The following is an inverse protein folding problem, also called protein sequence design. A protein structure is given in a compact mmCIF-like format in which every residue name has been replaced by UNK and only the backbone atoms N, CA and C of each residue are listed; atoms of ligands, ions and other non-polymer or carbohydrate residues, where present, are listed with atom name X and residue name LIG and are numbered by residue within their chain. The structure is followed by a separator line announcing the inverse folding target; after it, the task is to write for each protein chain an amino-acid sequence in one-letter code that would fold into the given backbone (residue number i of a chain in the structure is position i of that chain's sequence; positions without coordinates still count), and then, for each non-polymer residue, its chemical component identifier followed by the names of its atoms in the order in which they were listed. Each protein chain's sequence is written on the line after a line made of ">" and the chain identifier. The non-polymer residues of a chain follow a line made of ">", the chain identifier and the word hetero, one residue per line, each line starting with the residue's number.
data_IF_863891673194
#
_entry.id   IF_863891673194
#
_cell.length_a   1.000
_cell.length_b   1.000
_cell.length_c   1.000
_cell.angle_alpha   90.00
_cell.angle_beta   90.00
_cell.angle_gamma   90.00
#
_symmetry.space_group_name_H-M   'P 1'
#
loop_
_entity.id
_entity.type
_entity.pdbx_description
1 polymer ?
#
# COMPACT_ATOMS: atom_id res chain seq x y z
N UNK A 1 -22.01 -8.08 -19.06
CA UNK A 1 -21.12 -7.99 -18.39
C UNK A 1 -20.77 -9.01 -17.49
N UNK A 2 -19.48 -9.42 -17.28
CA UNK A 2 -19.08 -10.77 -16.82
C UNK A 2 -18.99 -10.34 -15.23
N UNK A 3 -19.93 -11.18 -14.50
CA UNK A 3 -19.51 -11.00 -13.04
C UNK A 3 -18.25 -11.76 -12.61
N UNK A 4 -17.26 -10.96 -11.66
CA UNK A 4 -16.18 -11.36 -11.35
C UNK A 4 -16.44 -12.62 -10.52
N UNK A 5 -15.94 -14.12 -11.08
CA UNK A 5 -16.13 -15.13 -11.07
C UNK A 5 -16.36 -15.60 -9.27
N UNK A 6 -17.01 -16.48 -9.03
CA UNK A 6 -17.20 -16.67 -7.37
C UNK A 6 -16.14 -17.32 -6.79
N UNK A 7 -15.49 -18.32 -7.76
CA UNK A 7 -13.90 -18.82 -7.44
C UNK A 7 -12.65 -17.69 -7.06
N UNK A 8 -12.93 -16.59 -8.47
CA UNK A 8 -11.55 -15.63 -7.82
C UNK A 8 -11.87 -14.89 -6.51
N UNK A 9 -13.18 -14.55 -6.27
CA UNK A 9 -13.71 -13.80 -5.38
C UNK A 9 -12.81 -14.81 -3.99
N UNK A 10 -13.54 -15.72 -3.99
CA UNK A 10 -13.43 -16.85 -2.73
C UNK A 10 -11.80 -17.12 -2.27
N UNK A 11 -11.08 -17.41 -3.76
CA UNK A 11 -9.31 -17.45 -3.77
C UNK A 11 -9.11 -15.81 -3.06
N UNK A 12 -9.33 -14.84 -3.55
CA UNK A 12 -9.02 -13.54 -3.20
C UNK A 12 -9.27 -13.54 -1.69
N UNK A 13 -9.96 -13.92 -1.60
CA UNK A 13 -10.68 -13.48 0.45
C UNK A 13 -9.74 -14.54 1.02
N UNK A 14 -9.77 -16.02 0.78
CA UNK A 14 -8.47 -16.75 1.00
C UNK A 14 -6.84 -16.45 1.43
N UNK A 15 -6.47 -15.98 0.37
CA UNK A 15 -5.30 -15.16 0.17
C UNK A 15 -5.12 -14.06 1.19
N UNK A 16 -6.55 -12.81 1.16
CA UNK A 16 -6.37 -12.02 2.37
C UNK A 16 -6.56 -12.06 3.82
N UNK A 17 -6.99 -13.15 3.89
CA UNK A 17 -7.04 -14.18 4.98
C UNK A 17 -5.63 -14.79 5.84
N UNK A 18 -4.87 -14.73 5.05
CA UNK A 18 -3.34 -15.86 5.12
C UNK A 18 -2.64 -14.74 4.78
N UNK A 19 -2.78 -13.56 4.46
CA UNK A 19 -1.62 -12.50 4.43
C UNK A 19 -2.26 -11.74 5.76
N UNK A 20 -3.25 -11.23 5.87
CA UNK A 20 -3.74 -10.46 7.49
C UNK A 20 -2.73 -11.46 8.72
N UNK A 21 -3.08 -12.45 8.81
CA UNK A 21 -2.92 -13.32 9.83
C UNK A 21 -1.35 -13.58 9.55
N UNK A 22 -0.52 -14.26 8.57
CA UNK A 22 0.79 -13.74 8.51
C UNK A 22 1.52 -12.61 8.90
N UNK A 23 0.59 -11.31 8.65
CA UNK A 23 1.08 -10.28 9.22
C UNK A 23 1.13 -9.42 10.45
N UNK A 24 0.01 -9.92 11.05
CA UNK A 24 -0.26 -9.67 12.44
C UNK A 24 0.66 -10.45 13.31
N UNK A 25 1.42 -12.17 12.64
CA UNK A 25 2.55 -12.86 13.51
C UNK A 25 3.78 -11.74 13.58
N UNK A 26 4.18 -11.84 11.79
CA UNK A 26 5.15 -11.03 11.79
C UNK A 26 5.77 -9.90 12.01
N UNK A 27 4.75 -9.36 12.43
CA UNK A 27 4.75 -7.94 12.76
C UNK A 27 4.86 -7.77 14.76
N UNK A 28 4.56 -9.01 14.97
CA UNK A 28 4.54 -9.10 16.47
C UNK A 28 3.46 -8.88 17.14
N UNK A 29 2.10 -8.60 16.71
CA UNK A 29 1.04 -7.89 17.37
C UNK A 29 0.82 -8.71 18.87
N UNK A 30 0.34 -10.49 18.03
CA UNK A 30 0.05 -11.24 18.60
C UNK A 30 0.65 -11.35 20.27
N UNK A 31 2.01 -10.95 20.31
CA UNK A 31 2.88 -10.74 21.77
C UNK A 31 3.15 -9.46 22.20
N UNK A 32 2.61 -8.63 21.34
CA UNK A 32 2.62 -6.75 22.15
C UNK A 32 2.02 -6.18 23.11
N UNK A 33 0.77 -6.66 23.48
CA UNK A 33 -0.06 -6.71 24.64
C UNK A 33 0.84 -7.27 25.74
N UNK A 34 1.12 -8.62 25.61
CA UNK A 34 2.39 -8.96 26.71
C UNK A 34 2.96 -8.77 27.09
N UNK A 35 3.82 -8.22 25.68
CA UNK A 35 5.24 -7.90 26.23
C UNK A 35 5.32 -6.42 26.83
N UNK A 36 4.20 -5.38 26.67
CA UNK A 36 3.85 -4.03 27.69
C UNK A 36 3.53 -5.10 28.82
N UNK A 37 2.66 -5.16 29.21
CA UNK A 37 2.09 -5.35 30.43
C UNK A 37 2.87 -6.82 31.15
N UNK A 38 3.79 -7.10 30.65
CA UNK A 38 5.08 -7.57 31.57
C UNK A 38 5.93 -6.56 31.82
N UNK A 39 6.27 -5.83 30.74
CA UNK A 39 7.23 -4.50 31.36
C UNK A 39 6.37 -3.87 32.27
N UNK A 40 4.89 -3.32 32.18
CA UNK A 40 4.30 -2.62 33.06
C UNK A 40 4.33 -2.98 34.85
N UNK A 41 4.64 -4.44 34.71
CA UNK A 41 4.81 -5.36 35.82
C UNK A 41 6.01 -5.45 36.39
N UNK A 42 7.19 -4.98 35.83
CA UNK A 42 8.40 -5.00 36.28
C UNK A 42 9.21 -3.21 36.29
N UNK A 43 8.91 -2.50 35.39
CA UNK A 43 9.14 -1.61 35.51
C UNK A 43 8.47 -0.55 35.91
N UNK A 44 7.18 -0.41 35.79
CA UNK A 44 6.04 0.37 36.02
C UNK A 44 5.70 1.41 37.37
N UNK A 45 6.33 0.06 38.50
CA UNK A 45 6.32 0.72 39.88
C UNK A 45 7.19 1.85 40.19
N UNK A 46 8.44 1.97 39.29
CA UNK A 46 9.54 2.65 39.18
C UNK A 46 9.41 4.06 38.44
N UNK A 47 8.37 3.78 37.73
CA UNK A 47 8.02 5.56 36.88
C UNK A 47 7.27 6.29 37.51
N UNK A 48 7.57 7.90 37.58
CA UNK A 48 7.35 8.95 38.64
C UNK A 48 6.52 9.69 37.67
N UNK A 49 4.62 9.66 37.84
CA UNK A 49 4.03 10.27 36.75
C UNK A 49 3.59 11.53 37.27
N UNK A 50 4.17 11.85 38.49
CA UNK A 50 4.32 13.76 39.04
C UNK A 50 3.47 14.71 37.74
N UNK A 51 4.56 14.70 36.75
CA UNK A 51 4.66 15.72 35.85
C UNK A 51 3.64 14.90 34.73
N UNK A 52 2.82 13.92 35.04
CA UNK A 52 1.85 13.53 33.29
C UNK A 52 1.13 14.39 32.88
N UNK A 53 0.39 15.62 33.73
CA UNK A 53 0.01 16.70 32.63
C UNK A 53 0.74 17.69 31.80
N UNK A 54 2.62 17.61 32.18
CA UNK A 54 3.47 18.26 31.20
C UNK A 54 3.48 17.27 29.80
N UNK A 55 3.06 15.94 30.17
CA UNK A 55 3.08 14.81 29.08
C UNK A 55 1.38 14.62 28.61
N UNK A 56 0.36 15.81 28.70
CA UNK A 56 -1.19 15.74 27.91
C UNK A 56 -1.76 14.67 28.30
N UNK A 57 -1.41 14.13 29.72
CA UNK A 57 -2.82 13.45 30.03
C UNK A 57 -3.52 13.91 30.89
N UNK A 58 -5.17 13.86 30.62
CA UNK A 58 -6.08 14.42 31.74
C UNK A 58 -5.87 14.17 32.94
N UNK A 59 -6.18 15.01 34.04
CA UNK A 59 -6.64 14.21 35.65
C UNK A 59 -7.98 13.87 35.51
N UNK A 60 -8.64 13.66 34.52
CA UNK A 60 -10.25 13.19 34.58
C UNK A 60 -9.56 11.73 33.91
N UNK A 61 -8.86 11.16 32.86
CA UNK A 61 -8.68 10.42 32.60
C UNK A 61 -7.52 9.55 33.33
N UNK A 62 -6.96 10.28 33.58
CA UNK A 62 -6.11 9.16 35.22
C UNK A 62 -6.80 8.95 36.03
N UNK A 63 -8.04 9.87 36.69
CA UNK A 63 -8.57 8.96 37.72
C UNK A 63 -9.83 7.84 37.47
N UNK A 64 -10.22 7.97 35.99
CA UNK A 64 -11.07 7.23 35.18
C UNK A 64 -9.84 5.36 35.47
N UNK A 65 -8.87 6.06 35.00
CA UNK A 65 -7.81 4.60 34.94
C UNK A 65 -7.44 3.94 36.91
N UNK A 66 -7.72 5.05 37.52
CA UNK A 66 -7.44 4.94 39.20
C UNK A 66 -8.83 3.99 39.70
N UNK A 67 -9.76 4.96 39.01
CA UNK A 67 -10.86 3.68 39.77
C UNK A 67 -11.40 2.39 38.83
N UNK A 68 -10.49 2.15 37.60
CA UNK A 68 -10.53 0.90 37.21
C UNK A 68 -9.79 0.25 37.40
N UNK A 69 -8.61 -0.18 38.24
CA UNK A 69 -7.21 -0.20 38.89
C UNK A 69 -6.26 -0.55 37.36
N UNK A 70 -6.30 0.32 36.96
CA UNK A 70 -5.39 -0.03 35.15
C UNK A 70 -4.38 0.86 35.36
N UNK A 71 -3.11 -0.21 35.12
CA UNK A 71 -1.93 0.48 35.40
C UNK A 71 -1.89 1.32 34.14
N UNK A 72 -1.18 2.56 34.75
CA UNK A 72 -1.29 3.75 34.08
C UNK A 72 -0.01 3.62 32.54
N UNK A 73 0.49 2.80 32.55
CA UNK A 73 1.75 2.58 31.81
C UNK A 73 0.86 1.75 30.78
N UNK A 74 0.02 0.75 30.62
CA UNK A 74 -1.25 0.02 30.10
C UNK A 74 -1.64 1.03 28.81
N UNK A 75 -2.18 2.33 29.20
CA UNK A 75 -2.59 3.11 28.44
C UNK A 75 -1.85 4.70 27.93
N UNK A 76 -1.19 5.13 29.23
CA UNK A 76 -0.11 6.43 28.69
C UNK A 76 1.04 6.08 28.69
N UNK A 77 1.56 6.39 27.40
CA UNK A 77 3.05 6.82 27.11
C UNK A 77 3.66 7.72 27.97
N UNK A 78 4.32 7.02 28.80
CA UNK A 78 5.83 7.86 29.41
C UNK A 78 6.58 7.76 28.46
N UNK A 79 7.76 8.75 28.69
CA UNK A 79 8.81 9.68 28.24
C UNK A 79 9.88 8.55 27.99
N UNK A 80 10.24 7.94 29.36
CA UNK A 80 11.29 7.01 30.01
C UNK A 80 11.20 6.34 29.35
N UNK A 81 10.10 5.36 28.98
CA UNK A 81 9.48 3.70 28.25
C UNK A 81 9.83 4.28 26.98
N UNK A 82 9.60 5.27 26.29
CA UNK A 82 9.89 5.51 24.33
C UNK A 82 11.32 5.57 24.54
N UNK A 83 11.97 5.94 25.78
CA UNK A 83 13.80 6.29 25.43
C UNK A 83 14.26 4.63 25.50
N UNK A 84 13.24 4.32 26.47
CA UNK A 84 14.47 2.60 26.96
C UNK A 84 14.32 1.64 26.16
N UNK A 85 12.56 1.67 25.45
CA UNK A 85 12.22 1.07 24.36
C UNK A 85 10.82 1.45 23.27
N UNK A 86 12.24 2.17 21.90
CA UNK A 86 11.19 2.85 20.95
C UNK A 86 10.32 2.20 20.22
N UNK A 87 10.45 1.30 19.89
CA UNK A 87 9.33 0.20 19.20
C UNK A 87 7.81 0.03 20.04
N UNK A 88 7.77 0.36 21.19
CA UNK A 88 6.90 0.09 22.01
C UNK A 88 5.76 1.44 21.45
N UNK A 89 6.13 2.45 20.59
CA UNK A 89 5.42 3.18 20.32
C UNK A 89 4.41 2.24 19.08
N UNK A 90 4.78 1.74 18.82
CA UNK A 90 3.79 0.62 17.97
C UNK A 90 2.22 0.74 18.79
N UNK A 91 2.59 0.44 19.54
CA UNK A 91 1.75 -0.19 20.58
C UNK A 91 0.64 1.18 21.12
N UNK A 92 1.23 2.19 21.74
CA UNK A 92 0.73 3.32 22.46
C UNK A 92 -0.48 3.76 21.43
N UNK A 93 0.27 4.24 19.98
CA UNK A 93 -0.22 4.83 18.97
C UNK A 93 -1.39 3.89 18.72
N UNK A 94 -1.65 2.49 18.98
CA UNK A 94 -2.22 1.64 18.59
C UNK A 94 -3.41 1.63 19.31
N UNK A 95 -2.86 1.17 20.68
CA UNK A 95 -4.33 1.91 21.65
C UNK A 95 -4.80 3.38 21.38
N UNK A 96 -4.26 4.38 21.06
CA UNK A 96 -4.18 5.74 20.52
C UNK A 96 -5.38 5.94 19.18
N UNK A 97 -5.42 4.76 18.53
CA UNK A 97 -6.72 4.22 17.50
C UNK A 97 -5.01 5.54 15.73
N UNK A 98 -4.78 6.38 16.41
CA UNK A 98 -3.60 7.11 14.88
C UNK A 98 -3.01 6.29 14.06
N UNK A 99 -3.46 6.57 13.10
CA UNK A 99 -2.79 5.62 11.89
C UNK A 99 -0.93 6.30 11.51
N UNK A 100 -0.49 5.00 11.37
CA UNK A 100 1.13 5.96 11.42
C UNK A 100 1.23 7.12 10.49
N UNK A 101 0.67 7.54 9.12
CA UNK A 101 0.81 8.51 8.94
C UNK A 101 -0.15 9.74 9.08
N UNK A 102 -0.92 9.37 9.90
CA UNK A 102 -1.50 10.30 11.23
C UNK A 102 -0.64 10.79 12.53
N UNK A 103 0.21 9.46 13.00
CA UNK A 103 1.08 10.16 14.05
C UNK A 103 2.51 11.06 13.10
N UNK A 104 3.25 10.57 11.91
CA UNK A 104 3.95 11.49 11.49
C UNK A 104 3.22 13.05 11.20
N UNK A 105 1.83 12.80 10.60
CA UNK A 105 1.40 14.58 10.24
C UNK A 105 1.42 15.21 11.18
N UNK A 106 0.90 14.55 12.63
CA UNK A 106 0.53 15.49 14.19
C UNK A 106 1.81 15.48 14.96
N UNK A 107 2.79 14.66 14.38
CA UNK A 107 3.88 15.05 15.13
C UNK A 107 5.21 16.09 14.61
N UNK A 108 5.72 16.25 13.06
CA UNK A 108 6.29 16.14 12.06
C UNK A 108 7.61 15.24 12.14
N UNK A 109 7.67 13.69 13.07
CA UNK A 109 8.18 12.84 13.28
C UNK A 109 8.32 12.01 11.86
N UNK A 110 9.14 12.20 10.87
CA UNK A 110 8.96 11.26 9.54
C UNK A 110 9.51 9.73 9.55
N UNK A 111 10.17 9.41 10.97
CA UNK A 111 10.92 7.90 11.19
C UNK A 111 9.97 7.37 11.75
N UNK A 112 8.42 7.69 11.89
CA UNK A 112 7.70 6.90 12.49
C UNK A 112 8.14 5.20 12.67
N UNK A 113 7.92 4.93 11.44
CA UNK A 113 8.08 3.61 10.75
C UNK A 113 9.79 2.77 11.50
N UNK A 114 10.41 3.11 11.23
CA UNK A 114 11.66 2.90 11.87
C UNK A 114 11.93 2.60 13.13
N UNK A 115 11.05 3.57 13.92
CA UNK A 115 11.24 3.49 15.54
C UNK A 115 9.99 2.12 15.92
N UNK A 116 9.03 2.04 15.01
CA UNK A 116 8.13 1.10 15.34
C UNK A 116 8.68 -0.31 15.09
N UNK A 117 9.16 -0.48 14.07
CA UNK A 117 10.04 -1.40 13.74
C UNK A 117 11.24 -2.24 14.31
N UNK A 118 11.54 -1.24 15.62
CA UNK A 118 13.07 -1.51 16.17
C UNK A 118 14.76 -1.15 15.64
N UNK A 119 14.62 0.03 14.38
CA UNK A 119 15.40 -0.23 13.85
C UNK A 119 16.35 0.86 14.57
N UNK A 120 15.05 1.99 15.60
CA UNK A 120 15.66 2.91 16.35
C UNK A 120 16.39 2.22 18.01
N UNK A 121 17.83 2.51 18.54
CA UNK A 121 17.98 1.60 19.57
C UNK A 121 17.56 2.58 20.74
N UNK A 122 18.02 2.07 21.69
CA UNK A 122 17.23 2.68 22.89
C UNK A 122 18.16 4.43 22.85
N UNK A 123 18.09 4.71 23.89
CA UNK A 123 18.18 6.12 24.36
C UNK A 123 18.65 7.10 22.35
N UNK A 124 18.51 6.57 21.98
CA UNK A 124 18.39 7.11 20.17
C UNK A 124 17.36 8.35 19.58
N UNK A 125 16.41 8.29 20.20
CA UNK A 125 15.65 9.58 20.04
C UNK A 125 15.77 10.97 20.65
N UNK A 126 15.59 11.80 19.43
CA UNK A 126 16.10 13.44 20.65
C UNK A 126 14.82 13.56 21.86
N UNK A 127 14.87 14.59 22.36
CA UNK A 127 14.09 14.64 23.36
C UNK A 127 12.95 15.28 22.70
N UNK A 128 13.24 16.08 21.85
CA UNK A 128 12.49 17.39 21.30
C UNK A 128 11.69 16.07 20.24
N UNK A 129 11.68 15.17 19.67
CA UNK A 129 11.36 13.76 19.44
C UNK A 129 10.05 13.20 20.40
N UNK A 130 10.76 13.14 21.63
CA UNK A 130 9.92 11.84 22.70
C UNK A 130 8.61 12.79 22.74
N UNK A 131 9.56 14.06 23.41
CA UNK A 131 7.91 15.34 23.58
C UNK A 131 6.97 15.74 22.95
N UNK A 132 7.28 15.43 21.68
CA UNK A 132 5.94 15.23 20.46
C UNK A 132 5.57 14.74 20.19
N UNK A 133 5.83 13.12 20.40
CA UNK A 133 5.26 11.75 20.29
C UNK A 133 4.27 11.20 21.47
N UNK A 134 5.45 11.49 22.71
CA UNK A 134 4.57 11.67 24.40
C UNK A 134 2.98 12.61 24.37
N UNK A 135 3.31 13.67 24.36
CA UNK A 135 2.09 14.55 24.27
C UNK A 135 1.08 14.32 23.35
N UNK A 136 1.41 13.97 21.68
CA UNK A 136 0.03 13.70 21.16
C UNK A 136 -0.30 12.58 21.38
N UNK A 137 0.24 11.50 21.66
CA UNK A 137 -0.31 10.45 21.87
C UNK A 137 -0.87 10.18 23.24
N UNK A 138 -0.35 10.89 24.50
CA UNK A 138 -1.41 11.34 25.33
C UNK A 138 -2.78 12.10 25.43
N UNK A 139 -2.68 12.89 24.68
CA UNK A 139 -3.43 13.61 24.73
C UNK A 139 -4.70 12.90 24.01
N UNK A 140 -4.45 12.21 22.69
CA UNK A 140 -5.22 10.99 21.75
C UNK A 140 -5.70 10.18 22.95
N UNK A 141 -5.04 9.79 23.90
CA UNK A 141 -5.30 8.76 24.75
C UNK A 141 -6.32 9.04 26.07
N UNK A 142 -6.20 10.61 26.09
CA UNK A 142 -7.05 11.31 26.84
C UNK A 142 -8.50 11.22 26.65
N UNK A 143 -8.32 11.66 25.79
CA UNK A 143 -9.91 11.57 25.28
C UNK A 143 -10.35 10.53 25.02
N UNK A 144 -9.96 9.35 24.48
CA UNK A 144 -10.35 7.94 24.58
C UNK A 144 -10.58 7.33 25.74
N UNK A 145 -10.16 7.22 26.52
CA UNK A 145 -10.20 7.29 27.72
C UNK A 145 -11.61 7.75 28.74
N UNK A 146 -11.58 9.08 28.81
CA UNK A 146 -12.71 9.62 28.94
C UNK A 146 -14.50 8.91 28.28
N UNK A 147 -14.05 8.97 26.83
CA UNK A 147 -15.28 8.14 26.25
C UNK A 147 -15.49 6.69 26.57
N UNK A 148 -14.61 5.89 27.48
CA UNK A 148 -14.94 4.85 27.98
C UNK A 148 -14.72 4.23 29.13
N UNK A 149 -15.88 5.05 29.59
CA UNK A 149 -15.88 4.81 31.29
C UNK A 149 -15.92 3.63 32.21
N UNK A 150 -15.64 2.14 31.25
CA UNK A 150 -15.78 1.06 31.39
C UNK A 150 -14.26 -0.18 30.80
N UNK A 151 -13.50 1.41 30.40
CA UNK A 151 -12.33 0.84 30.42
C UNK A 151 -11.68 -0.08 30.69
N UNK A 152 -10.87 -1.53 30.15
CA UNK A 152 -10.18 -2.79 31.19
C UNK A 152 -9.10 -2.72 29.71
N UNK A 153 -8.28 -4.25 30.51
CA UNK A 153 -7.55 -4.09 29.73
C UNK A 153 -7.66 -5.23 28.27
N UNK A 154 -8.91 -5.64 28.75
CA UNK A 154 -9.19 -6.57 27.08
C UNK A 154 -9.80 -5.53 25.70
N UNK A 155 -10.27 -4.29 26.54
CA UNK A 155 -11.09 -3.18 25.70
C UNK A 155 -9.56 -2.44 24.88
N UNK A 156 -8.57 -2.34 25.66
CA UNK A 156 -7.13 -1.83 25.37
C UNK A 156 -6.63 -2.69 24.52
N UNK A 157 -6.43 -3.85 24.23
CA UNK A 157 -6.04 -4.68 23.63
C UNK A 157 -6.60 -5.03 22.48
N UNK A 158 -7.98 -4.71 22.18
CA UNK A 158 -9.01 -4.61 21.42
C UNK A 158 -8.57 -3.63 20.35
N UNK A 159 -8.53 -2.18 20.73
CA UNK A 159 -7.96 -0.99 20.33
C UNK A 159 -6.90 -1.00 19.48
N UNK A 160 -5.98 -1.80 20.09
CA UNK A 160 -4.65 -2.38 18.92
C UNK A 160 -5.14 -3.21 18.11
N UNK A 161 -5.79 -3.87 18.49
CA UNK A 161 -6.12 -5.13 16.91
C UNK A 161 -6.85 -4.27 15.85
N UNK A 162 -7.70 -3.29 16.44
CA UNK A 162 -8.30 -2.46 15.47
C UNK A 162 -7.60 -1.64 14.64
N UNK A 163 -6.45 -0.99 15.25
CA UNK A 163 -5.96 0.14 14.16
C UNK A 163 -4.56 -0.68 13.17
N UNK A 164 -4.71 -2.39 13.89
CA UNK A 164 -3.40 -3.20 13.29
C UNK A 164 -4.30 -3.30 11.95
N UNK A 165 -5.94 -4.10 12.12
CA UNK A 165 -6.60 -4.24 11.20
C UNK A 165 -6.75 -3.31 10.01
N UNK A 166 -7.08 -1.89 9.98
CA UNK A 166 -7.13 -0.67 9.32
C UNK A 166 -5.98 -0.67 8.72
N UNK A 167 -4.60 -1.04 8.90
CA UNK A 167 -3.39 -0.54 8.37
C UNK A 167 -3.09 -2.11 7.51
N UNK A 168 -3.50 -3.53 7.84
CA UNK A 168 -2.99 -4.60 7.16
C UNK A 168 -3.99 -4.58 6.25
N UNK A 169 -5.16 -3.49 5.90
CA UNK A 169 -6.34 -3.80 4.87
C UNK A 169 -5.69 -2.65 3.79
N UNK A 170 -5.08 -1.79 4.17
CA UNK A 170 -4.13 -0.70 3.50
C UNK A 170 -3.62 -1.27 2.66
N UNK A 171 -2.22 -2.23 3.49
CA UNK A 171 -1.28 -3.06 3.16
C UNK A 171 -1.55 -4.05 2.11
N UNK A 172 -3.04 -4.93 2.15
CA UNK A 172 -3.17 -5.46 1.47
C UNK A 172 -3.78 -4.98 0.08
N UNK A 173 -4.43 -3.75 -0.04
CA UNK A 173 -4.92 -3.44 -1.04
C UNK A 173 -3.77 -2.80 -1.91
N UNK A 174 -2.82 -2.31 -1.34
CA UNK A 174 -1.15 -2.04 -2.38
C UNK A 174 -0.81 -3.70 -2.69
N UNK A 175 -0.63 -4.77 -2.09
CA UNK A 175 -0.34 -5.86 -2.62
C UNK A 175 -1.10 -6.49 -3.28
N UNK A 176 -2.52 -6.37 -3.81
CA UNK A 176 -2.75 -6.56 -5.15
C UNK A 176 -2.74 -6.02 -6.08
N UNK A 177 -2.62 -4.33 -5.86
CA UNK A 177 -2.26 -3.99 -6.95
C UNK A 177 -1.16 -3.94 -7.82
N UNK A 178 0.32 -3.99 -6.73
CA UNK A 178 1.42 -4.71 -6.76
C UNK A 178 1.51 -5.89 -7.85
N UNK A 179 1.12 -6.78 -7.21
CA UNK A 179 1.02 -8.18 -7.95
C UNK A 179 -0.40 -7.95 -9.29
N UNK A 180 -1.21 -7.38 -9.41
CA UNK A 180 -2.11 -6.81 -10.45
C UNK A 180 -1.15 -6.61 -11.59
N UNK A 181 -0.64 -5.02 -11.18
CA UNK A 181 0.92 -4.70 -12.18
C UNK A 181 1.68 -5.74 -12.79
N UNK A 182 2.58 -6.94 -11.85
CA UNK A 182 3.27 -7.38 -12.23
C UNK A 182 3.19 -8.88 -13.36
N UNK A 183 1.86 -8.98 -12.76
CA UNK A 183 0.97 -9.93 -13.39
C UNK A 183 0.88 -9.58 -15.36
N UNK A 184 0.47 -8.50 -16.02
CA UNK A 184 0.50 -7.35 -16.80
C UNK A 184 1.97 -7.67 -16.97
N UNK A 185 2.76 -6.63 -16.51
CA UNK A 185 3.97 -6.54 -16.98
C UNK A 185 4.73 -8.05 -17.86
N UNK A 186 4.77 -8.61 -16.99
CA UNK A 186 5.26 -10.19 -17.26
C UNK A 186 4.39 -10.87 -18.51
N UNK A 187 2.94 -10.58 -18.64
CA UNK A 187 2.62 -10.86 -20.13
C UNK A 187 3.36 -10.28 -21.21
N UNK A 188 2.93 -9.04 -20.98
CA UNK A 188 3.70 -8.37 -21.72
C UNK A 188 5.08 -8.33 -22.55
N UNK A 189 6.12 -8.90 -21.19
CA UNK A 189 7.20 -8.45 -21.58
C UNK A 189 7.67 -10.44 -21.73
N UNK A 190 7.15 -11.61 -21.80
CA UNK A 190 7.50 -12.74 -22.06
C UNK A 190 6.60 -12.89 -23.95
N UNK A 191 5.35 -12.21 -23.73
CA UNK A 191 4.70 -12.15 -25.35
C UNK A 191 6.18 -11.14 -26.31
N UNK A 192 6.69 -10.07 -25.61
CA UNK A 192 7.52 -8.97 -26.43
C UNK A 192 8.84 -10.42 -26.81
N UNK A 193 9.51 -10.92 -25.71
CA UNK A 193 10.17 -11.57 -25.88
C UNK A 193 9.93 -13.07 -26.78
N UNK A 194 8.86 -13.46 -26.89
CA UNK A 194 9.09 -15.00 -27.47
C UNK A 194 8.40 -14.13 -29.33
N UNK A 195 8.21 -13.36 -29.71
CA UNK A 195 8.42 -12.37 -30.50
C UNK A 195 9.60 -11.97 -31.23
N UNK A 196 10.50 -11.88 -30.29
CA UNK A 196 12.05 -11.45 -30.46
C UNK A 196 12.06 -10.19 -30.91
N UNK A 197 10.74 -9.15 -30.25
CA UNK A 197 10.97 -7.52 -30.82
C UNK A 197 11.44 -6.97 -29.76
N UNK A 198 12.20 -7.63 -28.18
CA UNK A 198 12.91 -6.84 -27.26
C UNK A 198 14.42 -6.61 -27.90
N UNK A 199 15.09 -5.19 -28.02
CA UNK A 199 16.51 -4.89 -28.48
C UNK A 199 17.30 -5.13 -26.98
N UNK A 200 16.78 -4.71 -25.90
CA UNK A 200 16.99 -4.32 -24.70
C UNK A 200 16.61 -3.89 -23.61
N UNK A 201 17.05 -3.51 -22.41
CA UNK A 201 15.76 -3.70 -20.82
C UNK A 201 16.87 -2.92 -20.19
N UNK A 202 16.27 -1.26 -19.78
CA UNK A 202 17.00 -0.93 -18.89
C UNK A 202 16.30 -1.35 -17.69
N UNK A 203 17.32 -1.58 -16.15
CA UNK A 203 16.79 -2.04 -14.79
C UNK A 203 16.54 -0.75 -13.88
N UNK A 204 15.96 -1.01 -13.22
CA UNK A 204 15.44 0.07 -11.67
C UNK A 204 16.73 0.97 -11.23
N UNK A 205 17.88 0.53 -11.61
CA UNK A 205 19.42 0.73 -11.52
C UNK A 205 19.87 1.82 -12.29
N UNK A 206 18.92 1.98 -13.36
CA UNK A 206 19.21 2.74 -14.83
C UNK A 206 20.56 2.24 -15.40
N UNK A 207 20.90 0.51 -15.76
CA UNK A 207 21.47 0.10 -16.16
C UNK A 207 21.32 -0.57 -17.27
N UNK A 208 21.60 -0.60 -18.60
CA UNK A 208 21.05 -0.78 -19.92
C UNK A 208 21.28 -2.24 -20.10
N UNK A 209 20.87 -2.80 -20.71
CA UNK A 209 21.64 -4.51 -21.07
C UNK A 209 20.79 -5.08 -22.41
N UNK A 210 21.51 -5.53 -23.46
CA UNK A 210 21.00 -5.95 -24.59
C UNK A 210 20.27 -7.14 -24.19
N UNK A 211 19.20 -7.58 -24.76
CA UNK A 211 18.34 -8.62 -24.43
C UNK A 211 19.25 -10.01 -24.38
N UNK A 212 20.04 -10.24 -25.46
CA UNK A 212 20.70 -11.66 -25.74
C UNK A 212 22.12 -11.84 -24.14
N UNK A 213 21.80 -10.85 -23.24
CA UNK A 213 22.53 -10.84 -22.18
C UNK A 213 21.68 -10.59 -21.01
N UNK A 214 20.79 -10.69 -21.20
CA UNK A 214 19.50 -10.48 -19.79
C UNK A 214 19.25 -12.09 -19.69
N UNK A 215 18.85 -12.31 -18.36
CA UNK A 215 18.97 -13.26 -17.41
C UNK A 215 16.66 -13.29 -17.49
N UNK A 216 16.71 -14.13 -18.23
CA UNK A 216 14.75 -13.99 -18.76
C UNK A 216 14.26 -14.73 -17.29
N UNK A 217 14.85 -15.43 -16.24
CA UNK A 217 14.55 -15.51 -14.59
C UNK A 217 14.63 -14.76 -13.64
N UNK A 218 14.99 -13.73 -14.24
CA UNK A 218 15.07 -12.34 -13.42
C UNK A 218 13.77 -11.90 -13.27
N UNK A 219 13.19 -11.21 -11.98
CA UNK A 219 11.97 -10.74 -11.53
C UNK A 219 11.74 -9.54 -12.16
N UNK A 220 10.71 -9.88 -12.75
CA UNK A 220 9.82 -8.67 -13.68
C UNK A 220 10.07 -7.39 -13.17
N UNK A 221 10.28 -7.41 -12.27
CA UNK A 221 9.95 -6.16 -10.98
C UNK A 221 11.13 -5.44 -10.71
N UNK A 222 11.98 -5.95 -11.66
CA UNK A 222 13.70 -5.48 -11.51
C UNK A 222 13.69 -4.59 -12.82
N UNK A 223 12.71 -4.78 -14.36
CA UNK A 223 12.74 -3.99 -14.95
C UNK A 223 11.80 -2.90 -15.35
N UNK A 224 12.51 -1.65 -15.52
CA UNK A 224 12.34 -0.38 -15.31
C UNK A 224 11.32 0.08 -17.06
N UNK A 225 12.06 -0.18 -17.84
CA UNK A 225 12.09 -0.12 -18.90
C UNK A 225 12.58 -1.40 -20.34
N UNK A 226 11.29 -1.88 -21.40
CA UNK A 226 11.90 -2.35 -22.47
C UNK A 226 12.29 -1.58 -23.57
N UNK A 227 13.34 -1.35 -24.11
CA UNK A 227 13.40 -1.33 -25.70
C UNK A 227 13.20 -1.87 -26.70
N UNK A 228 12.45 -1.73 -27.98
CA UNK A 228 12.15 -2.33 -29.13
C UNK A 228 12.97 -2.37 -30.57
N UNK A 229 13.22 -3.34 -31.01
CA UNK A 229 14.00 -3.71 -32.45
C UNK A 229 13.99 -2.27 -33.62
N UNK A 230 12.52 -1.72 -32.94
CA UNK A 230 12.22 -0.63 -33.70
C UNK A 230 12.30 1.19 -33.41
N UNK A 231 13.01 1.12 -32.00
CA UNK A 231 13.42 2.47 -31.78
C UNK A 231 12.14 2.77 -30.89
N UNK A 232 11.37 1.72 -30.38
CA UNK A 232 10.17 2.39 -29.61
C UNK A 232 10.44 1.68 -28.11
N UNK A 233 9.54 2.46 -27.05
CA UNK A 233 9.97 1.77 -25.65
C UNK A 233 8.45 1.43 -25.00
N UNK A 234 8.96 0.30 -23.69
CA UNK A 234 7.65 0.51 -22.52
C UNK A 234 8.18 1.01 -21.39
N UNK A 235 8.01 2.02 -20.87
CA UNK A 235 8.02 2.43 -19.82
C UNK A 235 7.09 1.77 -18.71
N UNK A 236 7.74 0.87 -17.75
CA UNK A 236 7.08 0.59 -16.40
C UNK A 236 7.29 1.78 -14.98
N UNK A 237 6.04 2.87 -14.57
CA UNK A 237 5.94 3.51 -14.22
C UNK A 237 4.81 3.55 -13.13
N UNK A 238 4.95 4.43 -11.94
CA UNK A 238 3.77 4.72 -11.15
C UNK A 238 2.83 5.49 -11.46
N UNK A 239 2.85 5.93 -12.59
CA UNK A 239 1.69 6.71 -12.93
C UNK A 239 1.80 7.14 -14.56
N UNK A 240 1.19 7.06 -15.41
CA UNK A 240 1.22 5.67 -15.68
C UNK A 240 1.40 4.13 -15.63
N UNK A 241 0.65 3.19 -15.44
CA UNK A 241 1.53 1.61 -14.77
C UNK A 241 2.38 1.71 -15.92
N UNK A 242 2.05 1.94 -17.42
CA UNK A 242 2.72 1.38 -18.38
C UNK A 242 2.51 2.61 -19.23
N UNK A 243 3.80 3.32 -19.84
CA UNK A 243 3.52 4.38 -20.65
C UNK A 243 4.53 3.46 -21.91
N UNK A 244 3.95 3.99 -23.22
CA UNK A 244 4.32 3.30 -24.23
C UNK A 244 4.96 4.43 -25.58
N UNK A 245 6.11 4.89 -25.55
CA UNK A 245 6.94 5.74 -26.66
C UNK A 245 7.12 5.01 -28.06
N UNK A 246 7.21 6.16 -29.03
CA UNK A 246 7.21 6.41 -30.01
C UNK A 246 9.56 5.83 -30.26
N UNK A 247 10.07 6.09 -31.80
CA UNK A 247 10.90 6.42 -31.61
C UNK A 247 11.63 7.33 -31.64
N UNK A 248 10.53 8.91 -31.79
CA UNK A 248 10.89 10.03 -31.43
C UNK A 248 10.58 10.53 -29.78
N UNK A 249 10.15 9.47 -29.18
CA UNK A 249 9.75 9.71 -27.76
C UNK A 249 8.69 10.68 -27.44
N UNK A 250 7.76 10.34 -28.47
CA UNK A 250 6.42 10.95 -28.31
C UNK A 250 5.58 9.79 -27.72
N UNK A 251 4.37 10.00 -26.41
CA UNK A 251 3.70 8.81 -26.24
C UNK A 251 2.77 8.85 -27.05
N UNK A 252 3.07 7.14 -27.38
CA UNK A 252 1.69 6.88 -27.95
C UNK A 252 0.88 5.91 -27.65
N UNK A 253 1.24 5.08 -26.04
CA UNK A 253 -0.08 4.72 -25.48
C UNK A 253 -0.23 4.68 -24.21
N UNK A 254 -0.55 4.45 -23.59
CA UNK A 254 -0.59 4.60 -21.85
C UNK A 254 -1.70 3.12 -21.38
N UNK A 255 -1.32 2.51 -20.36
CA UNK A 255 -2.25 1.37 -19.66
C UNK A 255 -2.17 1.80 -18.19
N UNK A 256 -3.44 2.14 -17.47
CA UNK A 256 -3.68 1.67 -16.29
C UNK A 256 -4.16 1.09 -16.12
N UNK A 257 -3.88 -0.32 -14.80
CA UNK A 257 -4.07 -1.41 -14.53
C UNK A 257 -4.47 -1.58 -12.87
N UNK A 258 -5.99 -1.79 -12.65
CA UNK A 258 -6.39 -1.66 -11.09
C UNK A 258 -7.02 -3.09 -10.92
N UNK A 259 -6.29 -3.74 -10.01
CA UNK A 259 -6.23 -5.03 -9.48
C UNK A 259 -7.21 -5.27 -8.50
N UNK A 260 -8.01 -4.48 -8.02
CA UNK A 260 -8.38 -4.59 -6.80
C UNK A 260 -10.55 -5.28 -7.50
N UNK A 261 -10.52 -6.10 -6.83
CA UNK A 261 -11.84 -6.88 -7.01
C UNK A 261 -13.22 -6.48 -5.97
N UNK A 262 -13.09 -5.65 -5.13
CA UNK A 262 -13.81 -4.57 -4.60
C UNK A 262 -14.75 -3.99 -5.23
N UNK A 263 -16.21 -4.11 -5.34
CA UNK A 263 -16.96 -3.11 -6.45
C UNK A 263 -16.75 -2.26 -5.66
N UNK A 264 -16.99 -1.89 -4.69
CA UNK A 264 -17.72 -0.38 -4.04
C UNK A 264 -16.58 0.47 -4.32
N UNK A 265 -15.12 0.07 -4.19
CA UNK A 265 -14.52 1.01 -4.68
C UNK A 265 -13.84 0.90 -6.04
N UNK A 266 -14.23 0.47 -7.05
CA UNK A 266 -14.27 0.76 -8.40
C UNK A 266 -14.60 2.20 -8.69
N UNK A 267 -15.49 2.80 -8.46
CA UNK A 267 -15.59 3.96 -8.88
C UNK A 267 -15.03 5.04 -8.22
N UNK A 268 -14.23 4.72 -7.41
CA UNK A 268 -12.60 5.54 -7.16
C UNK A 268 -11.83 5.42 -7.91
N UNK A 269 -11.51 4.17 -7.96
CA UNK A 269 -10.18 3.79 -8.58
C UNK A 269 -10.51 3.92 -10.41
N UNK A 270 -11.54 4.15 -10.53
CA UNK A 270 -12.05 5.14 -12.29
C UNK A 270 -12.02 6.35 -11.91
N UNK A 271 -11.95 6.96 -11.27
CA UNK A 271 -11.97 8.61 -11.19
C UNK A 271 -9.81 8.88 -11.24
N UNK A 272 -9.39 8.08 -10.57
CA UNK A 272 -7.85 8.29 -10.81
C UNK A 272 -7.37 7.97 -12.13
N UNK A 273 -7.99 7.15 -12.44
CA UNK A 273 -7.70 6.80 -14.59
C UNK A 273 -7.94 7.74 -14.91
N UNK A 274 -9.36 8.24 -15.15
CA UNK A 274 -9.48 9.35 -15.97
C UNK A 274 -8.51 10.23 -15.24
N UNK A 275 -8.18 10.84 -14.81
CA UNK A 275 -7.45 11.93 -14.33
C UNK A 275 -5.74 11.55 -14.99
N UNK A 276 -5.24 10.49 -15.03
CA UNK A 276 -4.13 9.95 -14.99
C UNK A 276 -4.37 10.29 -17.04
N UNK A 277 -5.25 9.61 -17.58
CA UNK A 277 -5.94 10.00 -19.01
C UNK A 277 -5.68 10.80 -19.73
N UNK A 278 -6.28 11.77 -18.75
CA UNK A 278 -6.81 13.29 -19.22
C UNK A 278 -5.56 14.02 -19.13
N UNK A 279 -4.42 13.96 -18.00
CA UNK A 279 -3.29 14.46 -18.49
C UNK A 279 -2.35 13.44 -19.54
N UNK A 280 -2.59 12.44 -19.71
CA UNK A 280 -1.99 11.96 -21.29
C UNK A 280 -2.19 13.00 -22.26
N UNK A 281 -3.35 12.61 -22.69
CA UNK A 281 -4.41 13.08 -23.99
C UNK A 281 -4.48 14.73 -24.20
N UNK A 282 -4.16 15.18 -22.97
CA UNK A 282 -3.54 16.70 -23.01
C UNK A 282 -2.96 16.96 -23.86
N UNK A 283 -1.64 16.06 -23.60
CA UNK A 283 -0.19 16.84 -24.21
C UNK A 283 0.02 16.00 -25.54
N UNK A 284 -0.88 14.62 -25.58
CA UNK A 284 -0.63 13.69 -26.83
C UNK A 284 -2.17 13.24 -26.72
N UNK A 285 -2.94 13.85 -27.72
CA UNK A 285 -4.59 13.96 -28.14
C UNK A 285 -4.49 12.66 -28.59
N UNK A 286 -3.43 11.95 -29.50
CA UNK A 286 -3.16 10.73 -30.57
C UNK A 286 -2.96 9.19 -29.60
N UNK A 287 -2.72 9.59 -28.59
CA UNK A 287 -2.56 8.55 -27.57
C UNK A 287 -3.80 7.67 -27.71
N UNK A 288 -3.56 6.15 -27.14
CA UNK A 288 -4.38 5.42 -27.29
C UNK A 288 -3.93 4.99 -25.41
N UNK A 289 -5.72 5.10 -25.01
CA UNK A 289 -5.56 4.76 -23.36
C UNK A 289 -6.08 3.70 -23.27
N UNK A 290 -5.23 2.73 -22.60
CA UNK A 290 -5.98 1.02 -21.91
C UNK A 290 -6.01 1.33 -20.62
N UNK A 291 -7.63 0.51 -20.19
CA UNK A 291 -7.78 0.10 -19.01
C UNK A 291 -7.88 -1.07 -18.79
N UNK A 292 -6.85 -1.61 -17.95
CA UNK A 292 -6.73 -3.25 -17.69
C UNK A 292 -7.40 -3.53 -15.97
N UNK A 293 -8.39 -3.84 -15.93
CA UNK A 293 -9.34 -3.71 -14.75
C UNK A 293 -10.04 -5.29 -14.30
N UNK A 294 -9.54 -5.76 -12.96
CA UNK A 294 -9.93 -6.60 -11.97
C UNK A 294 -11.69 -6.75 -11.99
N UNK A 295 -12.16 -5.64 -11.41
CA UNK A 295 -13.70 -5.02 -11.07
C UNK A 295 -14.16 -4.30 -12.05
N UNK A 296 -15.38 -4.67 -12.99
CA UNK A 296 -15.98 -3.70 -13.77
C UNK A 296 -17.57 -4.12 -13.36
N UNK A 297 -17.48 -2.81 -12.57
CA UNK A 297 -19.43 -2.64 -12.27
C UNK A 297 -20.00 -1.80 -13.33
N UNK A 298 -21.44 -2.48 -12.96
CA UNK A 298 -22.31 -2.34 -14.53
C UNK A 298 -22.23 -0.02 -14.44
N UNK A 299 -22.06 0.40 -12.91
CA UNK A 299 -21.86 1.64 -13.15
C UNK A 299 -20.54 2.64 -13.65
N UNK A 300 -19.45 1.58 -13.66
CA UNK A 300 -18.30 1.84 -13.75
C UNK A 300 -18.44 1.67 -15.63
N UNK A 301 -18.95 0.69 -15.58
CA UNK A 301 -19.33 0.33 -17.50
C UNK A 301 -20.07 1.44 -18.11
N UNK A 302 -20.91 1.89 -16.90
CA UNK A 302 -21.48 3.31 -17.77
C UNK A 302 -20.74 4.44 -18.05
N UNK A 303 -20.13 4.81 -17.08
CA UNK A 303 -18.61 5.61 -17.02
C UNK A 303 -17.88 5.59 -18.33
N UNK A 304 -17.61 4.45 -18.15
CA UNK A 304 -16.23 4.30 -19.19
C UNK A 304 -17.44 4.73 -21.01
N UNK A 305 -18.48 4.33 -20.99
CA UNK A 305 -19.22 3.97 -21.61
C UNK A 305 -19.80 5.78 -22.24
N UNK A 306 -19.60 6.71 -21.63
CA UNK A 306 -19.65 7.60 -21.77
C UNK A 306 -18.62 8.94 -22.27
N UNK A 307 -17.57 8.14 -21.61
CA UNK A 307 -16.37 8.97 -21.64
C UNK A 307 -15.12 8.52 -22.74
N UNK A 308 -14.65 9.30 -23.36
CA UNK A 308 -13.95 9.68 -24.80
C UNK A 308 -12.45 9.09 -23.92
N UNK A 309 -11.97 9.28 -22.84
CA UNK A 309 -10.70 9.18 -22.03
C UNK A 309 -10.32 7.86 -22.02
N UNK A 310 -11.07 6.53 -22.22
CA UNK A 310 -10.80 5.51 -22.79
C UNK A 310 -10.91 4.73 -23.68
N UNK A 311 -10.05 4.69 -25.04
CA UNK A 311 -9.70 3.84 -25.58
C UNK A 311 -10.28 2.29 -25.77
N UNK A 312 -9.52 1.96 -24.68
CA UNK A 312 -9.85 0.46 -25.13
C UNK A 312 -9.92 -0.27 -23.41
N UNK A 313 -10.70 -1.82 -23.18
CA UNK A 313 -10.68 -1.90 -21.71
C UNK A 313 -10.78 -3.43 -22.10
N UNK A 314 -9.76 -3.62 -21.09
CA UNK A 314 -10.05 -5.46 -20.55
C UNK A 314 -10.04 -5.85 -19.15
N UNK A 315 -10.59 -7.15 -18.71
CA UNK A 315 -10.61 -7.32 -17.93
C UNK A 315 -9.04 -8.24 -17.60
N UNK A 316 -8.60 -7.98 -16.51
CA UNK A 316 -7.46 -9.13 -15.66
C UNK A 316 -7.54 -10.54 -15.76
N UNK A 317 -8.62 -11.05 -15.36
CA UNK A 317 -9.17 -12.41 -15.26
C UNK A 317 -9.44 -12.94 -16.69
N UNK A 318 -9.89 -11.96 -17.74
CA UNK A 318 -10.04 -12.57 -19.36
C UNK A 318 -8.27 -12.66 -19.73
N UNK A 319 -7.76 -11.88 -19.75
CA UNK A 319 -6.48 -11.84 -20.28
C UNK A 319 -4.97 -12.93 -19.68
N UNK A 320 -5.77 -13.37 -18.13
CA UNK A 320 -4.78 -14.31 -17.61
C UNK A 320 -5.16 -15.97 -17.88
N UNK A 321 -6.58 -15.85 -18.24
CA UNK A 321 -7.37 -17.29 -17.68
C UNK A 321 -7.91 -17.20 -19.72
N UNK A 322 -7.87 -16.87 -20.75
CA UNK A 322 -7.56 -17.66 -21.98
C UNK A 322 -6.46 -16.63 -22.93
N UNK A 323 -5.81 -17.66 -23.62
CA UNK A 323 -5.36 -17.44 -24.41
C UNK A 323 -5.67 -16.80 -25.83
N UNK A 324 -6.50 -17.07 -25.78
CA UNK A 324 -7.52 -16.08 -27.03
C UNK A 324 -7.55 -14.41 -27.10
N UNK A 325 -7.68 -14.01 -25.78
CA UNK A 325 -8.02 -12.79 -24.99
C UNK A 325 -6.61 -12.39 -24.72
N UNK A 326 -5.41 -13.10 -24.08
CA UNK A 326 -4.27 -12.31 -23.56
C UNK A 326 -3.61 -11.86 -25.59
N UNK A 327 -3.55 -13.01 -26.30
CA UNK A 327 -2.91 -12.60 -27.75
C UNK A 327 -4.19 -11.34 -28.32
N UNK A 328 -5.08 -10.98 -27.83
CA UNK A 328 -5.90 -9.91 -28.44
C UNK A 328 -5.46 -8.49 -27.93
N UNK A 329 -5.06 -8.37 -26.16
CA UNK A 329 -4.56 -7.38 -25.36
C UNK A 329 -3.06 -7.49 -26.49
N UNK A 330 -2.26 -8.57 -26.25
CA UNK A 330 -0.67 -8.29 -27.04
C UNK A 330 -0.83 -7.67 -28.17
N UNK A 331 -1.60 -8.56 -29.13
CA UNK A 331 -1.59 -7.85 -30.28
C UNK A 331 -1.61 -6.33 -30.40
N UNK A 332 -3.12 -5.67 -29.73
CA UNK A 332 -3.25 -4.40 -29.67
C UNK A 332 -1.82 -3.50 -29.42
N UNK A 333 -1.40 -3.70 -28.61
CA UNK A 333 -0.10 -3.33 -28.00
C UNK A 333 1.10 -3.22 -29.09
N UNK A 334 1.06 -4.39 -30.09
CA UNK A 334 2.07 -4.35 -30.85
C UNK A 334 1.13 -3.45 -32.05
N UNK A 335 0.34 -3.44 -32.44
CA UNK A 335 -0.52 -2.49 -33.34
C UNK A 335 0.05 -0.88 -32.89
N UNK A 336 -0.18 -0.75 -31.69
CA UNK A 336 0.28 0.73 -31.14
C UNK A 336 1.79 1.09 -31.46
N UNK A 337 2.60 0.04 -31.30
CA UNK A 337 3.91 0.34 -31.49
C UNK A 337 4.70 -0.21 -32.32
N UNK A 338 3.32 -0.32 -33.54
CA UNK A 338 3.73 -0.49 -35.08
C UNK A 338 4.94 -1.90 -35.28
N UNK A 339 4.97 -2.96 -34.04
CA UNK A 339 5.68 -3.89 -34.23
C UNK A 339 4.80 -4.83 -35.44
N UNK A 340 3.41 -5.13 -35.45
CA UNK A 340 2.69 -5.88 -36.56
C UNK A 340 2.27 -4.91 -38.16
N UNK A 341 3.02 -5.43 -39.15
CA UNK A 341 2.26 -4.54 -40.50
C UNK A 341 3.76 -4.44 -41.10
N UNK A 342 4.89 -4.46 -40.45
CA UNK A 342 6.43 -4.25 -41.06
C UNK A 342 6.64 -5.87 -41.82
N UNK A 343 6.38 -5.81 -43.28
CA UNK A 343 6.50 -6.86 -44.08
C UNK A 343 7.53 -5.99 -45.13
#
# INVERSE_FOLDING_TARGET
>A
MAKVPESVVKESYLLRSTFTYNRLRSEGYFELFMKISKFARIEGAKLNWDSRSDWSVSEEAWNILQTNKIAPMLVFLHPKVLQLNPSFLKYYRSVALIPQKGLTSLTGVSNVDNIESGKVAAGKLKQKQVDKLVKTINETLSLVVTLASDLNAKKIEGMMYATAGVKLDGSWRTKIGDEGERVIRTIIFNELYAHNEISSIENKKDVLTEIAKWDINRDIDDVKEIHLINGYSILFSPEPDVTMYDDSGAIVGTIEIKSGIDPAGALERLGAVFKSFENTLAEYPDAVTILVASCITKEVDKRLNASMLVSQRYLTTDITSSDAEKRKFVNRLRVIMQLVGRK
#
